data_IF_686500216921
#
_entry.id   IF_686500216921
#
_cell.length_a   1.000
_cell.length_b   1.000
_cell.length_c   1.000
_cell.angle_alpha   90.00
_cell.angle_beta   90.00
_cell.angle_gamma   90.00
#
_symmetry.space_group_name_H-M   'P 1'
#
loop_
_entity.id
_entity.type
_entity.pdbx_description
1 polymer ?
#
# COMPACT_ATOMS: atom_id res chain seq x y z
N UNK A 1 -3.38 -1.04 12.18
CA UNK A 1 -4.35 -2.01 13.30
C UNK A 1 -3.23 -2.81 13.45
N UNK A 2 -2.77 -3.61 14.07
CA UNK A 2 -1.55 -5.38 14.35
C UNK A 2 -2.80 -5.75 13.90
N UNK A 3 -2.07 -6.51 12.71
CA UNK A 3 -2.32 -7.87 12.23
C UNK A 3 -2.29 -9.00 13.12
N UNK A 4 -3.30 -10.25 13.87
CA UNK A 4 -3.10 -11.24 14.71
C UNK A 4 -2.94 -12.51 13.31
N UNK A 5 -1.79 -13.01 13.34
CA UNK A 5 -1.21 -14.50 12.81
C UNK A 5 -1.80 -15.70 13.28
N UNK A 6 -2.56 -16.60 12.49
CA UNK A 6 -3.06 -17.58 13.03
C UNK A 6 -2.14 -19.19 12.41
N UNK A 7 -2.56 -19.96 12.87
CA UNK A 7 -2.05 -21.14 12.41
C UNK A 7 -0.65 -21.62 12.97
N UNK A 8 0.15 -21.56 11.93
CA UNK A 8 1.88 -21.71 11.81
C UNK A 8 2.27 -20.47 12.00
N UNK A 9 1.82 -19.44 11.30
CA UNK A 9 2.51 -18.28 11.22
C UNK A 9 2.02 -17.59 12.87
N UNK A 10 1.18 -18.05 13.98
CA UNK A 10 1.42 -17.64 14.96
C UNK A 10 1.81 -18.52 16.15
N UNK A 11 2.69 -19.99 15.86
CA UNK A 11 3.22 -20.55 16.54
C UNK A 11 4.71 -20.53 16.56
N UNK A 12 5.78 -20.57 17.26
CA UNK A 12 7.26 -20.39 16.95
C UNK A 12 7.70 -22.14 16.65
N UNK A 13 8.83 -22.03 15.50
CA UNK A 13 9.46 -23.36 14.54
C UNK A 13 9.79 -23.49 16.03
N UNK A 14 9.59 -25.21 16.58
CA UNK A 14 10.41 -25.77 17.62
C UNK A 14 11.21 -26.92 16.66
N UNK A 15 12.32 -26.71 16.94
CA UNK A 15 13.21 -27.85 15.94
C UNK A 15 13.27 -28.58 17.33
N UNK A 16 13.40 -30.28 17.16
CA UNK A 16 13.81 -31.20 18.03
C UNK A 16 15.13 -30.93 18.41
N UNK A 17 15.05 -30.92 19.84
CA UNK A 17 16.41 -31.33 20.42
C UNK A 17 17.47 -32.42 19.55
N UNK A 18 19.01 -31.68 20.04
CA UNK A 18 19.66 -32.72 19.03
C UNK A 18 20.72 -33.90 20.59
N UNK A 19 20.41 -34.89 20.60
CA UNK A 19 20.62 -35.82 21.50
C UNK A 19 21.97 -35.91 21.67
N UNK A 20 22.61 -36.07 22.99
CA UNK A 20 23.57 -35.95 23.57
C UNK A 20 24.68 -36.54 22.73
N UNK A 21 24.81 -37.69 21.84
CA UNK A 21 25.62 -38.25 20.68
C UNK A 21 25.60 -37.72 19.56
N UNK A 22 25.22 -36.58 19.18
CA UNK A 22 24.73 -36.04 17.58
C UNK A 22 26.45 -36.03 17.17
N UNK A 23 25.98 -36.82 15.34
CA UNK A 23 27.09 -36.33 14.29
C UNK A 23 27.21 -35.30 13.94
N UNK A 24 28.25 -34.83 13.07
CA UNK A 24 28.09 -33.93 11.82
C UNK A 24 26.79 -33.97 11.06
N UNK A 25 26.28 -35.15 10.40
CA UNK A 25 25.46 -35.23 9.64
C UNK A 25 23.80 -34.75 10.25
N UNK A 26 23.93 -35.54 11.30
CA UNK A 26 22.81 -35.12 12.03
C UNK A 26 22.56 -33.59 12.55
N UNK A 27 23.81 -32.70 12.58
CA UNK A 27 23.43 -30.91 12.51
C UNK A 27 23.06 -30.78 11.25
N UNK A 28 23.57 -31.05 10.34
CA UNK A 28 23.54 -30.63 8.60
C UNK A 28 22.51 -30.97 8.28
N UNK A 29 21.14 -31.64 8.63
CA UNK A 29 19.97 -32.55 8.03
C UNK A 29 19.23 -31.52 9.39
N UNK A 30 19.31 -31.55 10.81
CA UNK A 30 18.74 -30.65 11.40
C UNK A 30 18.54 -29.21 10.81
N UNK A 31 20.09 -28.65 10.39
CA UNK A 31 19.71 -27.35 9.28
C UNK A 31 19.06 -26.70 8.55
N UNK A 32 19.42 -27.93 7.31
CA UNK A 32 18.31 -28.15 6.35
C UNK A 32 17.31 -28.62 6.44
N UNK A 33 16.40 -29.11 7.37
CA UNK A 33 14.76 -29.31 7.80
C UNK A 33 14.39 -27.40 8.69
N UNK A 34 15.30 -27.21 8.89
CA UNK A 34 15.12 -25.72 9.92
C UNK A 34 14.81 -24.63 8.65
N UNK A 35 16.01 -24.79 7.51
CA UNK A 35 15.76 -24.11 6.77
C UNK A 35 14.38 -24.54 5.64
N UNK A 36 14.46 -25.03 5.75
CA UNK A 36 13.05 -25.57 4.69
C UNK A 36 11.76 -25.18 5.46
N UNK A 37 11.71 -25.33 6.89
CA UNK A 37 10.42 -25.01 7.24
C UNK A 37 10.49 -23.36 7.56
N UNK A 38 11.66 -22.62 7.23
CA UNK A 38 11.14 -20.87 7.43
C UNK A 38 10.83 -20.72 5.85
N UNK A 39 11.52 -21.40 4.66
CA UNK A 39 11.12 -20.94 3.77
C UNK A 39 9.42 -21.06 3.18
N UNK A 40 8.96 -22.55 3.55
CA UNK A 40 7.70 -22.66 4.03
C UNK A 40 6.84 -21.99 4.71
N UNK A 41 7.04 -21.51 5.75
CA UNK A 41 6.53 -20.28 6.53
C UNK A 41 6.68 -18.75 6.28
N UNK A 42 7.85 -18.98 5.28
CA UNK A 42 8.14 -17.53 4.45
C UNK A 42 6.90 -17.03 3.03
N UNK A 43 6.61 -18.27 2.83
CA UNK A 43 5.29 -18.94 1.46
C UNK A 43 4.05 -17.86 2.14
N UNK A 44 3.74 -19.07 3.95
CA UNK A 44 2.37 -18.53 4.27
C UNK A 44 2.60 -17.15 4.62
N UNK A 45 3.68 -16.60 5.27
CA UNK A 45 3.44 -15.49 5.05
C UNK A 45 2.93 -14.29 4.35
N UNK A 46 4.16 -14.35 2.92
CA UNK A 46 3.41 -14.24 1.94
C UNK A 46 2.11 -13.62 1.11
N UNK A 47 0.72 -14.81 1.60
CA UNK A 47 -0.02 -15.22 1.28
C UNK A 47 -0.86 -13.87 2.30
N UNK A 48 -0.28 -14.45 3.71
CA UNK A 48 -1.29 -13.63 4.61
C UNK A 48 -0.93 -12.21 4.77
N UNK A 49 0.23 -11.56 3.46
CA UNK A 49 0.25 -10.35 3.64
C UNK A 49 -0.16 -9.79 1.77
N UNK A 50 -0.97 -11.00 1.38
CA UNK A 50 -1.31 -10.83 -0.08
C UNK A 50 -0.69 -10.06 -1.34
N UNK A 51 0.82 -10.63 -1.07
CA UNK A 51 1.96 -10.21 -1.56
C UNK A 51 2.60 -11.38 -2.55
N UNK A 52 3.39 -11.08 -3.86
CA UNK A 52 3.68 -12.12 -4.60
C UNK A 52 4.77 -12.66 -3.93
N UNK A 53 4.69 -14.41 -4.08
CA UNK A 53 5.90 -14.95 -3.14
C UNK A 53 7.47 -14.34 -4.20
N UNK A 54 8.03 -13.80 -3.04
CA UNK A 54 9.31 -13.20 -3.95
C UNK A 54 9.61 -11.90 -3.82
N UNK A 55 8.72 -11.44 -3.98
CA UNK A 55 8.41 -9.41 -3.59
C UNK A 55 8.88 -9.20 -2.20
N UNK A 56 10.20 -9.52 -1.88
CA UNK A 56 10.42 -8.89 -0.14
C UNK A 56 10.51 -7.63 -0.28
N UNK A 57 10.41 -6.43 -1.25
CA UNK A 57 10.05 -5.35 -0.85
C UNK A 57 8.72 -5.02 -0.87
N UNK A 58 8.17 -5.94 -1.30
CA UNK A 58 6.28 -5.36 -0.84
C UNK A 58 6.12 -5.94 0.61
N UNK A 59 6.75 -7.22 1.05
CA UNK A 59 6.49 -7.66 2.12
C UNK A 59 7.13 -6.71 3.18
N UNK A 60 8.09 -6.36 3.03
CA UNK A 60 8.61 -5.53 4.29
C UNK A 60 8.20 -4.06 4.43
N UNK A 61 7.12 -3.76 3.58
CA UNK A 61 6.44 -2.57 3.73
C UNK A 61 5.07 -2.99 4.27
N UNK A 62 4.46 -4.44 3.95
CA UNK A 62 3.52 -4.77 4.79
C UNK A 62 4.15 -5.22 6.23
N UNK A 63 4.45 -5.50 5.97
CA UNK A 63 5.36 -5.72 7.59
C UNK A 63 5.33 -4.55 8.37
N UNK A 64 6.14 -3.53 7.88
CA UNK A 64 6.24 -2.43 8.40
C UNK A 64 5.34 -2.06 8.71
N UNK A 65 3.84 -2.09 8.25
CA UNK A 65 2.29 -0.95 8.80
C UNK A 65 1.88 -2.00 9.36
N UNK A 66 2.58 -3.04 10.07
CA UNK A 66 1.55 -3.86 11.72
C UNK A 66 2.56 -3.20 12.81
N UNK A 67 3.60 -2.18 12.55
CA UNK A 67 4.53 -1.77 13.67
C UNK A 67 4.04 -0.10 14.02
N UNK A 68 3.75 -0.30 14.93
CA UNK A 68 3.16 1.32 15.26
C UNK A 68 3.76 2.03 15.27
N UNK A 69 5.06 2.36 14.71
CA UNK A 69 6.39 3.01 14.73
C UNK A 69 6.40 3.68 13.58
N UNK A 70 5.33 2.77 12.43
CA UNK A 70 4.79 3.15 10.88
C UNK A 70 4.30 3.53 10.62
N UNK A 71 3.07 3.35 11.61
CA UNK A 71 1.68 3.73 11.76
C UNK A 71 1.81 5.53 11.76
N UNK A 72 1.05 6.08 10.66
CA UNK A 72 0.92 7.39 11.04
C UNK A 72 -0.30 7.57 11.65
N UNK A 73 0.18 7.74 13.06
CA UNK A 73 -0.56 8.18 13.59
C UNK A 73 -1.01 9.94 13.45
N UNK A 74 -2.11 9.71 13.51
CA UNK A 74 -3.11 11.01 13.11
C UNK A 74 -3.35 12.09 14.45
N UNK A 75 -1.92 12.85 14.73
CA UNK A 75 -1.97 13.65 15.80
C UNK A 75 -1.91 15.13 15.06
N UNK A 76 -2.68 15.02 13.69
CA UNK A 76 -2.67 16.22 12.81
C UNK A 76 -4.16 16.82 13.62
N UNK A 77 -4.07 18.40 14.16
CA UNK A 77 -5.15 18.89 14.30
C UNK A 77 -6.10 18.86 13.32
N UNK A 78 -7.48 18.19 13.82
CA UNK A 78 -8.90 18.21 13.49
C UNK A 78 -8.69 19.12 12.69
N UNK A 79 -9.01 19.53 11.38
CA UNK A 79 -9.17 20.34 10.46
C UNK A 79 -8.28 20.00 8.61
N UNK A 80 -8.49 20.79 7.77
CA UNK A 80 -7.84 20.55 6.54
C UNK A 80 -6.49 20.13 6.46
N UNK A 81 -5.94 19.16 6.05
CA UNK A 81 -4.69 18.68 5.27
C UNK A 81 -4.15 19.93 4.41
N UNK A 82 -3.66 20.70 5.42
CA UNK A 82 -3.10 21.62 4.62
C UNK A 82 -2.22 21.79 3.77
N UNK A 83 -1.45 20.58 3.86
CA UNK A 83 -0.03 19.94 2.85
C UNK A 83 -0.64 18.71 2.26
N UNK A 84 -0.74 18.91 0.77
CA UNK A 84 -0.51 17.96 -0.54
C UNK A 84 1.11 17.16 0.31
N UNK A 85 0.77 16.25 0.49
CA UNK A 85 2.00 15.59 0.79
C UNK A 85 2.97 14.92 -0.75
N UNK A 86 3.81 14.71 -0.66
CA UNK A 86 4.62 14.09 -1.90
C UNK A 86 3.80 13.16 -2.31
N UNK A 87 3.55 11.85 -1.40
CA UNK A 87 2.45 10.59 -1.79
C UNK A 87 1.36 11.06 -2.53
N UNK A 88 0.89 12.06 -2.28
CA UNK A 88 -0.56 12.02 -2.66
C UNK A 88 -0.29 13.26 -4.22
N UNK A 89 0.65 13.94 -4.04
CA UNK A 89 0.88 14.25 -5.05
C UNK A 89 1.19 13.25 -6.72
N UNK A 90 2.04 12.72 -6.26
CA UNK A 90 2.91 11.43 -6.97
C UNK A 90 1.25 10.68 -7.30
N UNK A 91 0.03 10.03 -6.62
CA UNK A 91 -0.70 9.79 -6.95
C UNK A 91 -1.90 10.01 -7.89
N UNK A 92 -1.99 11.52 -7.03
CA UNK A 92 -2.61 12.50 -8.66
C UNK A 92 -1.95 13.01 -9.84
N UNK A 93 -0.88 13.17 -9.94
CA UNK A 93 0.26 12.73 -11.37
C UNK A 93 -0.14 11.57 -12.11
N UNK A 94 0.06 10.42 -11.19
CA UNK A 94 -0.67 8.80 -11.44
C UNK A 94 -2.21 9.01 -12.33
N UNK A 95 -3.07 9.57 -11.33
CA UNK A 95 -4.70 9.82 -11.66
C UNK A 95 -4.58 9.96 -13.33
N UNK A 96 -4.01 11.44 -13.43
CA UNK A 96 -4.02 12.46 -14.38
C UNK A 96 -3.34 11.26 -15.81
N UNK A 97 -2.53 11.10 -15.52
CA UNK A 97 -1.74 9.81 -16.77
C UNK A 97 -2.54 8.60 -17.12
N UNK A 98 -3.50 8.17 -16.01
CA UNK A 98 -4.10 7.04 -16.32
C UNK A 98 -5.13 7.55 -17.36
N UNK A 99 -6.01 9.27 -16.72
CA UNK A 99 -6.99 9.23 -17.64
C UNK A 99 -6.53 9.57 -19.07
N UNK A 100 -4.81 10.39 -19.36
CA UNK A 100 -4.61 10.64 -20.61
C UNK A 100 -4.60 9.55 -21.49
N UNK A 101 -4.06 8.78 -21.02
CA UNK A 101 -4.61 7.23 -21.65
C UNK A 101 -6.14 7.29 -22.87
N UNK A 102 -6.85 7.94 -22.01
CA UNK A 102 -8.78 7.82 -22.43
C UNK A 102 -8.95 9.42 -22.74
N UNK A 103 -8.13 10.40 -22.38
CA UNK A 103 -7.96 11.38 -22.66
C UNK A 103 -7.32 12.18 -22.78
N UNK A 104 -6.78 12.72 -23.68
CA UNK A 104 -5.23 13.64 -23.72
C UNK A 104 -5.03 14.57 -23.43
N UNK A 105 -6.33 15.80 -22.92
CA UNK A 105 -5.85 16.97 -22.37
C UNK A 105 -5.85 16.51 -20.60
N UNK A 106 -4.79 17.43 -20.14
CA UNK A 106 -4.36 17.88 -19.09
C UNK A 106 -5.70 17.99 -18.17
N UNK A 107 -6.58 19.24 -18.93
CA UNK A 107 -7.35 19.81 -18.32
C UNK A 107 -8.61 19.01 -18.15
N UNK A 108 -8.99 18.47 -19.15
CA UNK A 108 -9.90 17.35 -18.95
C UNK A 108 -9.99 16.33 -17.59
N UNK A 109 -9.23 15.53 -17.69
CA UNK A 109 -8.29 15.03 -17.07
C UNK A 109 -8.15 15.56 -15.63
N UNK A 110 -8.16 16.36 -15.28
CA UNK A 110 -8.03 17.17 -13.84
C UNK A 110 -9.98 17.49 -13.46
N UNK A 111 -10.72 17.72 -14.76
CA UNK A 111 -12.13 17.90 -14.57
C UNK A 111 -12.38 16.70 -13.95
N UNK A 112 -12.64 15.87 -14.73
CA UNK A 112 -13.29 14.62 -14.67
C UNK A 112 -12.39 13.68 -13.38
N UNK A 113 -11.40 14.24 -12.60
CA UNK A 113 -11.30 13.22 -11.51
C UNK A 113 -11.63 14.39 -10.33
N UNK A 114 -11.78 15.67 -10.27
CA UNK A 114 -12.47 16.48 -9.48
C UNK A 114 -13.80 16.16 -8.89
N UNK A 115 -14.66 15.79 -10.00
CA UNK A 115 -16.13 14.92 -9.78
C UNK A 115 -15.58 13.79 -9.04
N UNK A 116 -14.28 12.68 -8.88
CA UNK A 116 -14.30 11.46 -8.27
C UNK A 116 -13.74 11.48 -7.13
N UNK A 117 -14.16 10.48 -6.11
CA UNK A 117 -13.18 10.08 -4.83
C UNK A 117 -11.76 9.61 -5.59
N UNK A 118 -10.65 9.76 -4.89
CA UNK A 118 -10.98 10.41 -3.65
C UNK A 118 -10.59 12.17 -4.13
N UNK A 119 -10.64 12.50 -5.03
CA UNK A 119 -10.02 13.88 -5.11
C UNK A 119 -11.36 14.81 -4.77
N UNK A 120 -12.47 14.50 -4.78
CA UNK A 120 -13.68 15.47 -4.86
C UNK A 120 -13.61 15.58 -3.77
N UNK A 121 -13.26 14.94 -1.93
CA UNK A 121 -13.13 15.14 -0.83
C UNK A 121 -11.87 16.38 -0.81
N UNK A 122 -10.50 16.20 -1.61
CA UNK A 122 -9.96 16.70 -1.01
C UNK A 122 -9.79 18.52 -1.62
N UNK A 123 -10.50 18.73 -2.85
CA UNK A 123 -10.75 19.80 -3.34
C UNK A 123 -12.03 20.71 -3.13
N UNK A 124 -13.10 20.31 -2.73
CA UNK A 124 -14.66 20.78 -2.24
C UNK A 124 -14.99 22.12 -2.51
N UNK A 125 -14.69 22.78 -3.61
CA UNK A 125 -15.03 24.19 -3.57
C UNK A 125 -15.16 24.53 -5.57
N UNK A 126 -16.16 25.31 -5.51
CA UNK A 126 -15.30 25.88 -6.82
C UNK A 126 -14.27 26.35 -7.40
N UNK A 127 -13.10 25.59 -8.59
CA UNK A 127 -11.98 25.69 -9.39
C UNK A 127 -10.99 24.07 -8.54
N UNK A 128 -12.12 23.26 -8.28
CA UNK A 128 -11.52 21.87 -7.94
C UNK A 128 -10.16 21.46 -9.19
N UNK A 129 -10.81 21.56 -10.14
CA UNK A 129 -10.09 21.16 -11.26
C UNK A 129 -8.42 22.05 -11.33
N UNK A 130 -9.19 23.57 -11.11
CA UNK A 130 -7.56 24.15 -11.51
C UNK A 130 -6.89 23.85 -10.14
N UNK A 131 -7.08 23.79 -9.04
CA UNK A 131 -6.13 22.87 -7.89
C UNK A 131 -5.60 21.46 -8.41
N UNK A 132 -6.29 20.79 -8.91
CA UNK A 132 -5.57 19.77 -9.00
C UNK A 132 -4.47 19.89 -10.64
N UNK A 133 -4.73 20.65 -11.43
CA UNK A 133 -3.53 21.12 -12.19
C UNK A 133 -2.25 21.70 -11.40
N UNK A 134 -2.55 22.65 -10.43
CA UNK A 134 -1.61 23.27 -10.00
C UNK A 134 -0.94 22.68 -9.55
N UNK A 135 -0.89 21.42 -7.86
CA UNK A 135 -0.53 20.39 -7.32
C UNK A 135 0.11 19.46 -8.64
N UNK A 136 -0.44 19.12 -9.60
CA UNK A 136 -0.26 17.91 -10.33
C UNK A 136 1.31 18.57 -11.13
N UNK A 137 1.65 20.13 -11.44
CA UNK A 137 2.53 20.56 -12.17
C UNK A 137 3.79 21.13 -11.11
N UNK A 138 3.68 20.33 -9.55
CA UNK A 138 4.66 20.42 -8.86
C UNK A 138 5.83 19.51 -8.39
N UNK A 139 6.97 19.67 -8.77
CA UNK A 139 8.01 18.46 -8.64
C UNK A 139 7.62 17.71 -7.66
N UNK A 140 7.48 16.14 -8.21
CA UNK A 140 7.03 14.87 -7.65
C UNK A 140 8.49 14.37 -7.58
N UNK A 141 8.64 12.69 -6.83
CA UNK A 141 9.99 12.62 -6.84
C UNK A 141 9.76 11.57 -8.24
N UNK A 142 10.43 11.28 -9.24
CA UNK A 142 10.36 10.65 -10.55
C UNK A 142 10.35 8.90 -9.86
N UNK A 143 11.67 8.93 -8.74
CA UNK A 143 11.79 7.50 -8.47
C UNK A 143 10.22 6.66 -7.90
N UNK A 144 9.50 7.91 -7.40
CA UNK A 144 7.87 7.77 -6.26
C UNK A 144 7.14 7.32 -7.45
N UNK A 145 7.47 7.99 -8.50
CA UNK A 145 6.30 7.76 -9.37
C UNK A 145 6.24 6.58 -10.10
N UNK A 146 7.79 6.09 -10.50
CA UNK A 146 8.30 4.47 -10.93
C UNK A 146 7.76 3.80 -10.14
N UNK A 147 7.64 4.08 -8.80
CA UNK A 147 7.16 2.64 -8.20
C UNK A 147 5.71 2.73 -7.95
N UNK A 148 5.19 3.66 -7.45
CA UNK A 148 3.48 3.74 -7.66
C UNK A 148 2.66 3.25 -8.91
N UNK A 149 3.69 3.35 -10.31
CA UNK A 149 3.28 2.37 -11.09
C UNK A 149 3.35 1.31 -11.72
N UNK A 150 4.56 0.99 -11.04
CA UNK A 150 4.87 -0.58 -10.92
C UNK A 150 3.92 -1.24 -10.13
N UNK A 151 4.05 -0.70 -8.44
CA UNK A 151 2.94 -1.23 -7.68
C UNK A 151 1.24 -1.62 -8.39
N UNK A 152 1.11 -0.11 -9.01
CA UNK A 152 -0.11 -0.04 -9.32
C UNK A 152 -0.57 -1.82 -10.46
N UNK A 153 0.74 -1.45 -11.64
CA UNK A 153 0.25 -2.71 -12.54
C UNK A 153 0.41 -4.38 -11.86
N UNK A 154 1.07 -4.20 -10.70
CA UNK A 154 1.26 -5.56 -10.02
C UNK A 154 -0.36 -6.07 -9.39
N UNK A 155 -0.58 -4.72 -8.68
CA UNK A 155 -2.22 -5.07 -8.08
C UNK A 155 -3.17 -5.15 -9.08
N UNK A 156 -2.77 -4.64 -10.13
CA UNK A 156 -3.96 -4.81 -11.63
C UNK A 156 -3.80 -6.07 -11.87
N UNK A 157 -3.19 -6.58 -11.88
CA UNK A 157 -2.54 -7.93 -12.22
C UNK A 157 -2.68 -9.68 -11.66
N UNK A 158 -2.68 -8.82 -10.29
CA UNK A 158 -3.23 -9.70 -8.95
C UNK A 158 -4.40 -9.68 -9.01
N UNK A 159 -5.43 -9.12 -9.69
CA UNK A 159 -6.79 -8.44 -9.23
C UNK A 159 -7.29 -7.62 -7.97
N UNK A 160 -6.20 -7.31 -7.08
CA UNK A 160 -6.76 -6.52 -6.36
C UNK A 160 -7.29 -5.25 -6.35
N UNK A 161 -7.16 -4.51 -7.38
CA UNK A 161 -7.85 -3.67 -7.96
C UNK A 161 -8.16 -3.68 -9.49
N UNK A 162 -9.00 -2.81 -9.87
CA UNK A 162 -9.42 -2.86 -11.55
C UNK A 162 -8.17 -2.23 -11.97
N UNK A 163 -8.46 -2.26 -13.41
CA UNK A 163 -7.40 -1.11 -14.25
C UNK A 163 -8.81 -0.18 -14.69
N UNK A 164 -9.33 0.33 -13.94
CA UNK A 164 -10.06 1.93 -13.96
C UNK A 164 -9.35 3.12 -13.63
N UNK A 165 -9.61 4.27 -14.25
CA UNK A 165 -8.58 5.38 -13.95
C UNK A 165 -8.77 5.49 -12.41
N UNK A 166 -8.07 5.96 -11.31
CA UNK A 166 -8.05 6.49 -9.96
C UNK A 166 -8.45 5.01 -9.25
N UNK A 167 -8.46 4.04 -9.58
CA UNK A 167 -8.68 2.51 -8.77
C UNK A 167 -7.89 2.73 -7.73
N UNK A 168 -6.54 2.77 -8.33
CA UNK A 168 -5.19 2.40 -7.07
C UNK A 168 -5.26 3.79 -6.25
N UNK A 169 -5.64 5.47 -6.49
CA UNK A 169 -6.07 6.18 -5.82
C UNK A 169 -6.73 6.24 -4.01
N UNK A 170 -8.05 5.73 -5.42
CA UNK A 170 -9.73 5.50 -4.27
C UNK A 170 -8.61 4.27 -3.30
N UNK A 171 -7.92 3.25 -3.68
CA UNK A 171 -7.12 2.16 -2.40
C UNK A 171 -6.74 2.74 -1.27
N UNK A 172 -5.28 3.77 -2.09
CA UNK A 172 -4.54 4.36 -1.44
C UNK A 172 -5.22 5.26 -0.51
N UNK A 173 -6.25 6.13 -0.95
CA UNK A 173 -6.53 7.81 -0.38
C UNK A 173 -7.75 7.20 0.73
N UNK A 174 -8.56 6.70 0.27
CA UNK A 174 -9.65 6.03 0.88
C UNK A 174 -9.49 5.72 2.46
N UNK A 175 -8.64 5.27 2.77
CA UNK A 175 -8.38 5.00 4.26
C UNK A 175 -8.09 6.38 5.10
N UNK A 176 -8.32 7.22 4.31
CA UNK A 176 -7.68 8.63 5.21
C UNK A 176 -9.24 9.56 5.60
N UNK A 177 -9.91 8.87 4.54
CA UNK A 177 -11.08 10.12 4.28
C UNK A 177 -12.66 9.16 4.96
N UNK A 178 -12.63 7.74 4.84
CA UNK A 178 -14.03 7.39 5.17
C UNK A 178 -14.22 7.08 7.06
N UNK A 179 -13.24 7.76 7.42
CA UNK A 179 -13.41 8.32 9.10
C UNK A 179 -13.68 9.69 9.46
N UNK A 180 -15.24 10.18 8.34
CA UNK A 180 -15.52 11.45 8.42
C UNK A 180 -16.73 11.09 7.77
N UNK A 181 -17.84 10.43 8.64
CA UNK A 181 -19.11 10.56 8.73
C UNK A 181 -19.21 11.63 10.00
N UNK A 182 -20.36 12.84 9.44
CA UNK A 182 -20.61 13.13 10.78
C UNK A 182 -21.66 13.06 11.19
N UNK A 183 -21.76 11.98 12.40
CA UNK A 183 -22.60 11.54 13.32
C UNK A 183 -23.45 12.52 13.36
N UNK A 184 -24.70 12.90 12.77
CA UNK A 184 -25.47 13.71 13.33
C UNK A 184 -26.02 13.39 15.06
N UNK A 185 -25.93 13.75 15.81
CA UNK A 185 -26.52 13.78 16.77
C UNK A 185 -27.75 14.81 16.71
N UNK A 186 -28.63 14.02 16.32
CA UNK A 186 -30.23 14.41 17.37
C UNK A 186 -30.23 14.29 18.33
#
# INVERSE_FOLDING_TARGET
>A
MTRKYSDDLAKPIKLAPLGLLHTPEHCDARSKAHIAEVERRMGLLFEAHGVIAGDWKNLCWSLALDLPGFQVTSSQPVGRRKCWDELTRALLVLSIDELRAVEPSVTAATQRLAEQEPWLQMVRHAKGDERLRSESTRPTDPRLLSMLRDSRDLMIASGQITDEPGAFARKYLAVNYAQHEPRNEQ
#
